data_IF_267744515016
#
_entry.id   IF_267744515016
#
_cell.length_a   1.000
_cell.length_b   1.000
_cell.length_c   1.000
_cell.angle_alpha   90.00
_cell.angle_beta   90.00
_cell.angle_gamma   90.00
#
_symmetry.space_group_name_H-M   'P 1'
#
loop_
_entity.id
_entity.type
_entity.pdbx_description
1 polymer ?
#
# COMPACT_ATOMS: atom_id res chain seq x y z
N UNK A 1 14.38 -12.43 9.85
CA UNK A 1 13.80 -13.02 11.40
C UNK A 1 12.92 -12.40 12.35
N UNK A 2 11.31 -12.33 13.08
CA UNK A 2 11.13 -11.70 13.84
C UNK A 2 11.89 -12.57 15.31
N UNK A 3 13.01 -11.91 15.37
CA UNK A 3 13.59 -12.26 16.46
C UNK A 3 12.75 -11.99 17.90
N UNK A 4 12.41 -13.28 18.69
CA UNK A 4 11.95 -13.47 19.98
C UNK A 4 10.61 -14.11 20.20
N UNK A 5 10.11 -14.35 19.17
CA UNK A 5 8.69 -14.90 19.84
C UNK A 5 8.13 -15.99 18.85
N UNK A 6 7.67 -17.04 19.72
CA UNK A 6 7.19 -18.67 18.89
C UNK A 6 6.13 -18.32 18.02
N UNK A 7 6.06 -17.22 16.99
CA UNK A 7 5.06 -17.35 16.21
C UNK A 7 4.77 -17.92 14.96
N UNK A 8 4.28 -18.97 14.87
CA UNK A 8 3.76 -20.13 13.65
C UNK A 8 3.72 -19.12 12.29
N UNK A 9 4.36 -19.07 11.52
CA UNK A 9 4.16 -18.30 10.04
C UNK A 9 3.32 -18.69 9.44
N UNK A 10 2.84 -20.32 9.40
CA UNK A 10 2.19 -20.60 8.53
C UNK A 10 0.55 -20.17 8.90
N UNK A 11 0.05 -19.72 10.17
CA UNK A 11 -0.78 -19.35 10.84
C UNK A 11 -1.07 -18.10 11.14
N UNK A 12 0.14 -17.42 10.40
CA UNK A 12 -0.05 -15.71 10.62
C UNK A 12 -0.73 -15.63 9.23
N UNK A 13 -1.80 -14.50 9.15
CA UNK A 13 -2.62 -14.06 7.54
C UNK A 13 -2.23 -12.56 8.02
N UNK A 14 -2.10 -11.61 6.73
CA UNK A 14 -2.04 -10.37 7.28
C UNK A 14 -2.52 -9.79 5.68
N UNK A 15 -3.84 -8.96 6.09
CA UNK A 15 -4.24 -8.29 5.26
C UNK A 15 -3.98 -6.82 5.17
N UNK A 16 -3.88 -6.10 3.78
CA UNK A 16 -3.86 -4.96 3.28
C UNK A 16 -5.03 -3.99 3.03
N UNK A 17 -5.30 -2.72 2.91
CA UNK A 17 -6.46 -2.08 2.79
C UNK A 17 -6.02 -0.70 2.22
N UNK A 18 -6.00 -0.23 1.28
CA UNK A 18 -6.33 1.22 1.20
C UNK A 18 -7.60 1.99 1.57
N UNK A 19 -7.58 2.96 2.54
CA UNK A 19 -8.33 3.78 2.43
C UNK A 19 -9.14 5.04 1.74
N UNK A 20 -9.76 4.28 1.20
CA UNK A 20 -10.66 5.45 -0.03
C UNK A 20 -10.47 6.67 0.45
N UNK A 21 -10.14 7.62 -0.42
CA UNK A 21 -9.73 8.91 -0.22
C UNK A 21 -9.10 9.60 0.17
N UNK A 22 -7.96 8.35 0.84
CA UNK A 22 -6.68 9.11 1.98
C UNK A 22 -5.66 8.57 1.68
N UNK A 23 -4.18 8.96 2.55
CA UNK A 23 -3.23 8.16 1.89
C UNK A 23 -2.67 7.50 3.00
N UNK A 24 -4.08 6.73 3.54
CA UNK A 24 -3.76 5.98 4.45
C UNK A 24 -3.48 4.48 4.34
N UNK A 25 -2.68 3.39 4.55
CA UNK A 25 -3.15 2.09 4.64
C UNK A 25 -3.16 1.22 6.03
N UNK A 26 -4.14 0.35 5.62
CA UNK A 26 -4.61 -0.06 7.01
C UNK A 26 -3.63 -1.59 6.56
N UNK A 27 -2.93 -2.27 8.06
CA UNK A 27 -3.14 -3.46 8.26
C UNK A 27 -4.09 -4.37 8.90
N UNK A 28 -4.29 -5.78 8.79
CA UNK A 28 -4.74 -6.35 9.42
C UNK A 28 -4.18 -7.39 10.17
N UNK A 29 -3.74 -8.16 10.94
CA UNK A 29 -2.64 -9.10 11.44
C UNK A 29 -4.11 -10.33 12.24
N UNK A 30 -3.93 -11.65 11.10
CA UNK A 30 -4.86 -13.03 12.07
C UNK A 30 -4.27 -13.49 12.78
N UNK A 31 -4.14 -13.87 13.36
CA UNK A 31 -3.40 -15.19 14.09
C UNK A 31 -4.38 -15.82 15.40
N UNK A 32 -4.08 -17.07 15.93
CA UNK A 32 -5.17 -17.79 16.95
C UNK A 32 -5.31 -17.38 18.14
N UNK A 33 -3.73 -16.46 18.47
CA UNK A 33 -3.66 -15.74 19.75
C UNK A 33 -3.85 -14.49 19.98
N UNK A 34 -4.43 -13.92 20.82
CA UNK A 34 -5.04 -12.55 20.60
C UNK A 34 -3.37 -11.70 20.98
N UNK A 35 -2.64 -11.86 22.53
CA UNK A 35 -2.02 -11.42 22.26
C UNK A 35 -0.59 -11.49 21.54
N UNK A 36 -0.20 -12.90 20.91
CA UNK A 36 0.48 -12.75 19.60
C UNK A 36 0.45 -12.21 18.88
N UNK A 37 -0.99 -11.89 17.97
CA UNK A 37 -1.57 -11.45 17.21
C UNK A 37 -1.22 -9.68 17.34
N UNK A 38 -1.51 -9.18 18.79
CA UNK A 38 -0.96 -7.58 18.59
C UNK A 38 0.45 -7.54 18.93
N UNK A 39 1.16 -8.12 19.45
CA UNK A 39 2.91 -8.15 19.04
C UNK A 39 2.99 -8.35 17.59
N UNK A 40 2.42 -9.32 17.41
CA UNK A 40 2.99 -9.79 15.73
C UNK A 40 2.53 -7.79 14.70
N UNK A 41 1.33 -7.24 15.08
CA UNK A 41 0.97 -6.33 14.09
C UNK A 41 2.03 -5.12 14.60
N UNK A 42 2.13 -4.86 15.68
CA UNK A 42 2.98 -4.20 16.31
C UNK A 42 4.91 -4.12 15.71
N UNK A 43 5.11 -5.31 15.38
CA UNK A 43 6.56 -5.26 15.16
C UNK A 43 6.48 -5.35 13.56
N UNK A 44 5.40 -5.53 12.80
CA UNK A 44 5.12 -5.61 11.27
C UNK A 44 5.14 -3.93 11.40
N UNK A 45 4.40 -2.95 12.29
CA UNK A 45 4.35 -1.87 11.98
C UNK A 45 5.22 -0.96 12.06
N UNK A 46 5.97 -1.09 12.97
CA UNK A 46 7.38 -0.56 13.56
C UNK A 46 8.49 -0.86 12.30
N UNK A 47 8.43 -1.93 11.76
CA UNK A 47 9.66 -2.98 10.48
C UNK A 47 9.34 -1.89 9.50
N UNK A 48 7.83 -2.27 8.89
CA UNK A 48 7.66 -1.50 7.80
C UNK A 48 7.72 0.29 7.92
N UNK A 49 6.95 1.09 8.92
CA UNK A 49 7.59 2.26 9.25
C UNK A 49 9.21 2.56 9.11
N UNK A 50 10.34 2.05 9.65
CA UNK A 50 11.26 1.97 9.53
C UNK A 50 11.88 1.46 8.49
N UNK A 51 11.31 0.94 7.46
CA UNK A 51 11.41 0.72 6.12
C UNK A 51 11.30 1.99 5.00
N UNK A 52 10.18 2.57 5.22
CA UNK A 52 9.63 3.74 4.87
C UNK A 52 9.97 4.95 5.18
N UNK A 53 10.72 4.77 6.47
CA UNK A 53 11.54 6.15 6.69
C UNK A 53 13.46 6.58 6.41
N UNK A 54 13.42 5.36 6.16
CA UNK A 54 14.85 5.26 5.17
C UNK A 54 14.41 5.58 3.67
N UNK A 55 13.93 5.19 3.49
CA UNK A 55 13.38 5.44 1.91
C UNK A 55 12.62 7.01 1.56
N UNK A 56 12.37 7.30 2.93
CA UNK A 56 12.23 8.79 2.75
C UNK A 56 13.05 10.00 2.79
N UNK A 57 14.34 9.31 3.78
CA UNK A 57 15.12 9.61 4.36
C UNK A 57 16.85 9.85 2.75
N UNK A 58 16.76 8.96 2.16
CA UNK A 58 17.44 8.64 0.88
C UNK A 58 16.49 9.64 0.18
N UNK A 59 15.51 9.89 -0.24
CA UNK A 59 14.54 10.74 -1.36
C UNK A 59 14.74 12.04 -0.75
N UNK A 60 14.89 12.60 0.46
CA UNK A 60 15.03 14.29 0.78
C UNK A 60 16.61 14.02 0.69
N UNK A 61 17.59 13.68 1.76
CA UNK A 61 18.92 13.52 1.25
C UNK A 61 18.99 13.86 -0.43
N UNK A 62 18.43 13.26 -1.60
CA UNK A 62 18.56 13.09 -2.71
C UNK A 62 18.31 14.60 -3.32
N UNK A 63 16.94 14.72 -3.06
CA UNK A 63 16.41 16.42 -3.17
C UNK A 63 17.47 17.35 -2.91
N UNK A 64 17.85 17.11 -1.51
CA UNK A 64 18.36 18.45 -1.13
C UNK A 64 20.10 18.38 -2.06
N UNK A 65 20.73 17.75 -1.74
CA UNK A 65 21.87 17.79 -2.98
C UNK A 65 21.49 18.11 -4.21
N UNK A 66 20.43 18.00 -4.89
CA UNK A 66 19.94 18.23 -6.10
C UNK A 66 19.44 20.01 -6.03
N UNK A 67 19.03 20.33 -4.65
CA UNK A 67 19.00 21.86 -4.66
C UNK A 67 20.41 22.33 -4.31
N UNK A 68 20.84 21.79 -3.69
CA UNK A 68 22.53 22.50 -3.49
C UNK A 68 23.44 22.37 -4.96
N UNK A 69 23.14 21.59 -5.84
CA UNK A 69 23.93 21.64 -7.06
C UNK A 69 23.41 22.54 -7.99
N UNK A 70 21.86 22.53 -7.97
CA UNK A 70 21.12 24.22 -9.15
C UNK A 70 21.60 25.32 -8.07
N UNK A 71 21.55 25.45 -6.84
CA UNK A 71 22.15 27.05 -6.20
C UNK A 71 23.88 27.41 -6.66
N UNK A 72 23.98 25.84 -6.30
CA UNK A 72 25.90 26.29 -6.66
C UNK A 72 26.05 26.40 -8.42
N UNK A 73 25.23 26.13 -9.30
CA UNK A 73 25.18 26.02 -11.19
C UNK A 73 24.68 27.84 -10.80
N UNK A 74 23.39 28.26 -10.06
CA UNK A 74 23.20 29.61 -10.24
C UNK A 74 24.17 30.58 -10.69
N UNK A 75 24.94 30.04 -9.27
CA UNK A 75 26.06 30.97 -8.52
C UNK A 75 27.60 30.93 -9.39
N UNK A 76 27.74 29.82 -9.91
CA UNK A 76 29.16 29.18 -11.25
C UNK A 76 28.32 30.23 -12.29
N UNK A 77 27.21 30.52 -13.02
CA UNK A 77 27.20 31.19 -13.83
C UNK A 77 26.71 32.86 -13.83
N UNK A 78 26.15 33.26 -12.67
CA UNK A 78 26.70 34.61 -12.41
C UNK A 78 28.18 34.81 -12.46
N UNK A 79 28.94 34.34 -11.60
CA UNK A 79 31.11 34.54 -12.09
C UNK A 79 30.65 34.63 -13.53
N UNK A 80 30.36 33.33 -14.51
CA UNK A 80 30.48 33.62 -15.43
C UNK A 80 30.30 34.74 -16.34
N UNK A 81 28.94 35.19 -16.24
CA UNK A 81 28.32 36.70 -16.91
C UNK A 81 29.49 37.81 -16.24
N UNK A 82 29.66 37.90 -14.94
CA UNK A 82 30.42 39.13 -14.68
C UNK A 82 31.95 39.17 -15.30
N UNK A 83 32.55 38.21 -15.47
CA UNK A 83 33.17 38.12 -16.15
C UNK A 83 33.74 38.50 -17.88
N UNK A 84 32.55 38.14 -18.24
CA UNK A 84 31.89 38.14 -19.77
C UNK A 84 31.90 39.58 -19.88
N UNK A 85 31.24 40.16 -19.11
CA UNK A 85 30.92 41.47 -18.80
C UNK A 85 31.90 42.50 -18.76
N UNK A 86 32.90 42.10 -17.68
CA UNK A 86 33.92 42.62 -17.74
C UNK A 86 35.30 42.39 -18.88
N UNK A 87 35.51 41.34 -19.91
CA UNK A 87 35.84 41.30 -20.88
C UNK A 87 35.59 42.08 -21.81
N UNK A 88 34.14 42.20 -22.34
CA UNK A 88 32.99 43.29 -23.38
C UNK A 88 33.64 44.45 -23.44
N UNK A 89 33.51 45.22 -21.87
CA UNK A 89 33.75 46.09 -21.51
C UNK A 89 35.26 46.97 -21.51
N UNK A 90 35.86 45.40 -22.16
CA UNK A 90 37.26 46.44 -22.07
C UNK A 90 38.10 46.46 -23.45
N UNK A 91 36.87 46.07 -24.45
CA UNK A 91 37.00 46.06 -25.95
C UNK A 91 36.27 47.37 -26.73
N UNK A 92 36.09 47.56 -28.08
CA UNK A 92 35.68 48.68 -28.95
C UNK A 92 34.16 48.84 -28.74
N UNK A 93 33.45 49.89 -29.00
CA UNK A 93 32.24 49.97 -27.81
C UNK A 93 30.79 50.21 -29.33
N UNK A 94 31.61 49.61 -30.39
CA UNK A 94 30.34 49.96 -31.76
C UNK A 94 29.91 48.16 -31.89
N UNK A 95 30.69 47.22 -31.66
CA UNK A 95 30.58 45.55 -31.97
C UNK A 95 29.59 45.34 -30.67
N UNK A 96 29.73 46.26 -29.29
CA UNK A 96 29.70 45.28 -27.88
C UNK A 96 28.26 45.46 -27.46
N UNK A 97 27.44 46.36 -27.81
CA UNK A 97 25.56 46.10 -27.62
C UNK A 97 25.09 45.12 -27.89
N UNK A 98 25.09 44.43 -29.20
CA UNK A 98 24.26 43.42 -30.32
C UNK A 98 24.57 42.03 -29.19
N UNK A 99 25.82 41.92 -28.62
CA UNK A 99 26.54 40.61 -28.40
C UNK A 99 26.02 40.80 -26.80
N UNK A 100 25.96 41.95 -26.39
CA UNK A 100 26.10 42.04 -24.47
C UNK A 100 24.85 41.61 -24.58
N UNK A 101 23.34 42.59 -25.53
CA UNK A 101 22.05 42.49 -25.51
C UNK A 101 21.55 40.48 -25.37
N UNK A 102 22.13 39.85 -26.38
CA UNK A 102 22.15 38.28 -26.35
C UNK A 102 22.74 37.90 -25.64
N UNK A 103 23.87 38.02 -24.41
CA UNK A 103 24.37 37.65 -23.56
C UNK A 103 23.65 37.93 -22.24
N UNK A 104 22.78 38.84 -22.28
CA UNK A 104 21.63 39.32 -21.12
C UNK A 104 20.19 38.31 -20.94
N UNK A 105 20.30 38.38 -22.87
CA UNK A 105 18.55 37.69 -22.90
C UNK A 105 19.42 36.53 -22.36
N UNK A 106 20.10 35.22 -23.20
CA UNK A 106 20.38 34.26 -22.84
C UNK A 106 20.40 34.27 -20.91
N UNK A 107 21.34 35.02 -20.19
CA UNK A 107 21.02 35.11 -19.22
C UNK A 107 19.70 34.63 -18.20
N UNK A 108 18.82 35.87 -18.52
CA UNK A 108 17.82 35.94 -18.12
C UNK A 108 16.80 34.72 -18.13
N UNK A 109 16.72 34.08 -19.63
CA UNK A 109 15.96 33.03 -19.64
C UNK A 109 17.25 32.08 -18.76
N UNK A 110 17.87 31.61 -18.83
CA UNK A 110 18.67 30.68 -17.99
C UNK A 110 18.48 30.74 -16.64
N UNK A 111 18.32 31.62 -16.30
CA UNK A 111 18.20 32.39 -14.67
C UNK A 111 17.00 31.56 -14.28
N UNK A 112 15.41 31.92 -15.07
CA UNK A 112 14.53 32.29 -15.13
C UNK A 112 14.26 30.43 -14.81
N UNK A 113 14.59 29.91 -16.04
CA UNK A 113 14.86 27.96 -15.98
C UNK A 113 15.01 27.61 -14.74
N UNK A 114 16.04 28.12 -14.20
CA UNK A 114 16.76 27.64 -12.86
C UNK A 114 16.07 27.72 -11.48
N UNK A 115 15.70 29.18 -11.59
CA UNK A 115 14.61 29.27 -10.55
C UNK A 115 13.26 28.72 -10.91
N UNK A 116 12.95 28.40 -11.83
CA UNK A 116 11.57 27.53 -11.61
C UNK A 116 12.40 26.10 -11.17
N UNK A 117 13.17 25.57 -11.54
CA UNK A 117 13.60 24.49 -10.84
C UNK A 117 13.86 24.42 -9.53
N UNK A 118 14.39 25.59 -9.24
CA UNK A 118 14.52 25.28 -7.76
C UNK A 118 13.14 25.43 -7.00
N UNK A 119 12.19 26.31 -7.25
CA UNK A 119 10.78 26.71 -7.04
C UNK A 119 10.01 25.23 -6.55
N UNK A 120 10.34 24.23 -7.70
CA UNK A 120 9.69 23.18 -7.79
C UNK A 120 10.08 21.80 -7.01
N UNK A 121 11.54 22.24 -7.10
CA UNK A 121 12.19 21.33 -5.80
C UNK A 121 11.55 21.37 -4.91
N UNK A 122 11.87 22.77 -4.19
CA UNK A 122 11.17 23.29 -2.65
C UNK A 122 9.95 22.67 -2.55
N UNK A 123 8.87 23.26 -3.79
CA UNK A 123 7.87 23.03 -3.21
C UNK A 123 7.25 21.41 -3.03
N UNK A 124 8.27 20.60 -3.90
CA UNK A 124 7.89 19.29 -4.30
C UNK A 124 8.65 18.51 -2.22
N UNK A 125 9.50 19.39 -1.53
CA UNK A 125 10.30 19.32 -0.56
C UNK A 125 9.30 19.43 0.75
N UNK A 126 8.49 20.86 0.63
CA UNK A 126 7.26 20.74 1.71
C UNK A 126 6.27 19.82 1.09
N UNK A 127 5.59 19.22 0.33
CA UNK A 127 4.58 18.46 -0.26
C UNK A 127 5.20 16.99 0.41
N UNK A 128 6.76 16.81 0.99
CA UNK A 128 6.99 15.46 0.68
C UNK A 128 6.93 15.34 2.90
N UNK A 129 5.34 14.57 3.12
CA UNK A 129 5.24 13.94 4.44
C UNK A 129 5.91 12.37 4.71
N UNK A 130 6.55 12.97 6.11
CA UNK A 130 7.33 12.14 7.24
C UNK A 130 6.13 11.01 7.08
N UNK A 131 6.05 9.57 6.90
CA UNK A 131 5.62 8.63 6.94
C UNK A 131 5.84 7.82 8.69
N UNK A 132 4.26 8.01 9.33
CA UNK A 132 3.44 8.03 10.39
C UNK A 132 3.06 6.74 10.55
N UNK A 133 2.51 6.41 12.14
CA UNK A 133 1.66 5.51 12.67
C UNK A 133 0.61 6.24 13.08
N UNK A 134 -1.04 6.38 12.43
CA UNK A 134 -1.53 7.21 12.95
C UNK A 134 -2.54 6.45 13.69
N UNK A 135 -2.60 5.18 14.10
CA UNK A 135 -3.66 4.49 14.26
C UNK A 135 -2.55 3.21 15.20
N UNK A 136 -2.27 3.51 16.64
CA UNK A 136 -1.80 1.94 17.44
C UNK A 136 -2.85 0.62 17.09
N UNK A 137 -2.24 -0.84 17.04
CA UNK A 137 -2.59 -1.61 17.41
C UNK A 137 -3.60 -1.92 18.45
N UNK A 138 -5.07 -2.07 18.09
CA UNK A 138 -6.01 -1.61 19.03
C UNK A 138 -6.31 -3.34 19.69
N UNK A 139 -6.25 -3.87 20.71
CA UNK A 139 -6.93 -5.09 21.42
C UNK A 139 -8.23 -5.56 20.59
N UNK A 140 -7.28 -7.02 19.90
CA UNK A 140 -7.98 -7.68 19.13
C UNK A 140 -9.30 -8.10 19.46
N UNK A 141 -10.50 -8.01 18.38
CA UNK A 141 -11.65 -8.79 18.51
C UNK A 141 -11.34 -10.27 17.92
N UNK A 142 -11.88 -11.39 18.95
CA UNK A 142 -12.23 -12.67 18.11
C UNK A 142 -12.95 -13.05 17.20
N UNK A 143 -12.14 -13.34 16.40
CA UNK A 143 -12.91 -13.58 15.20
C UNK A 143 -13.73 -15.50 15.18
N UNK A 144 -14.99 -14.69 16.07
CA UNK A 144 -15.79 -16.15 16.64
C UNK A 144 -16.35 -16.78 15.24
N UNK A 145 -16.31 -18.17 15.38
CA UNK A 145 -17.08 -18.61 14.16
C UNK A 145 -18.36 -18.30 14.50
N UNK A 146 -19.31 -17.64 13.03
CA UNK A 146 -20.22 -17.22 13.65
C UNK A 146 -21.51 -18.33 13.75
N UNK A 147 -21.44 -18.46 15.32
CA UNK A 147 -22.34 -19.53 16.00
C UNK A 147 -23.93 -19.51 15.19
N UNK A 148 -24.78 -18.14 14.99
CA UNK A 148 -25.71 -18.53 13.99
C UNK A 148 -26.11 -18.56 12.58
N UNK A 149 -24.56 -18.60 12.21
CA UNK A 149 -24.81 -18.98 11.05
C UNK A 149 -24.88 -20.98 10.61
N UNK A 150 -24.27 -20.91 11.50
CA UNK A 150 -23.39 -22.75 11.91
C UNK A 150 -25.21 -23.62 12.32
N UNK A 151 -25.69 -22.84 13.35
CA UNK A 151 -26.98 -23.71 13.82
C UNK A 151 -27.83 -23.24 12.68
N UNK A 152 -27.96 -22.07 11.77
CA UNK A 152 -28.97 -22.05 11.28
C UNK A 152 -28.74 -23.33 9.82
N UNK A 153 -27.28 -23.72 9.12
CA UNK A 153 -27.35 -24.75 8.50
C UNK A 153 -27.03 -25.95 8.83
N UNK A 154 -26.69 -25.99 10.28
CA UNK A 154 -27.28 -27.19 10.61
C UNK A 154 -28.99 -27.69 10.80
N UNK A 155 -29.73 -26.56 11.33
CA UNK A 155 -31.22 -27.08 11.11
C UNK A 155 -31.58 -27.14 9.49
N UNK A 156 -31.02 -26.46 8.60
CA UNK A 156 -31.36 -26.62 6.82
C UNK A 156 -31.26 -28.26 6.81
N UNK A 157 -29.78 -28.35 7.00
CA UNK A 157 -29.04 -29.92 6.90
C UNK A 157 -29.69 -31.22 7.50
N UNK A 158 -30.14 -30.35 8.64
CA UNK A 158 -30.98 -31.62 9.54
C UNK A 158 -32.19 -32.05 9.00
N UNK A 159 -33.26 -30.81 8.43
CA UNK A 159 -34.43 -30.97 7.69
C UNK A 159 -34.10 -31.57 6.28
N UNK A 160 -33.29 -31.45 5.46
CA UNK A 160 -32.94 -32.57 4.22
C UNK A 160 -32.81 -33.89 4.60
N UNK A 161 -31.63 -33.84 5.62
CA UNK A 161 -31.95 -35.32 6.47
C UNK A 161 -32.81 -36.16 6.49
N UNK A 162 -34.20 -35.57 7.16
CA UNK A 162 -35.41 -36.13 7.75
C UNK A 162 -35.91 -36.50 6.35
N UNK A 163 -36.06 -35.17 5.75
CA UNK A 163 -36.76 -35.33 4.35
C UNK A 163 -36.42 -37.14 3.51
N UNK A 164 -35.18 -37.24 3.45
CA UNK A 164 -34.17 -38.51 2.66
C UNK A 164 -34.87 -39.59 3.42
N UNK A 165 -34.58 -39.51 4.47
CA UNK A 165 -35.09 -40.63 5.83
C UNK A 165 -36.40 -41.33 5.41
N UNK A 166 -37.37 -40.28 5.37
CA UNK A 166 -38.60 -40.39 4.95
C UNK A 166 -38.86 -41.01 3.73
N UNK A 167 -38.01 -40.66 2.48
CA UNK A 167 -38.67 -41.34 1.39
C UNK A 167 -37.64 -42.77 1.58
N UNK A 168 -36.53 -42.51 1.82
CA UNK A 168 -35.90 -43.99 2.30
C UNK A 168 -36.61 -45.05 2.47
N UNK A 169 -37.45 -44.82 3.65
CA UNK A 169 -38.15 -45.89 4.29
C UNK A 169 -39.24 -46.68 3.61
N UNK A 170 -40.09 -45.69 3.04
CA UNK A 170 -41.13 -45.57 1.84
C UNK A 170 -40.56 -46.35 0.79
N UNK A 171 -39.38 -46.58 0.30
CA UNK A 171 -38.45 -47.06 -0.46
C UNK A 171 -38.80 -48.36 -0.30
N UNK A 172 -37.63 -48.43 0.88
CA UNK A 172 -37.57 -50.06 1.80
C UNK A 172 -39.29 -50.93 1.44
N UNK A 173 -40.18 -50.11 2.33
CA UNK A 173 -41.52 -50.76 2.48
C UNK A 173 -42.01 -51.23 1.36
N UNK A 174 -42.02 -50.25 -0.17
CA UNK A 174 -42.94 -50.62 -0.94
C UNK A 174 -41.92 -52.01 -1.54
N UNK A 175 -40.48 -52.05 -1.40
CA UNK A 175 -40.06 -53.29 -2.26
C UNK A 175 -39.90 -54.06 -1.69
N UNK A 176 -40.31 -54.18 -0.12
CA UNK A 176 -40.68 -55.44 1.18
C UNK A 176 -42.10 -55.74 0.69
N UNK A 177 -43.13 -54.90 0.92
CA UNK A 177 -44.32 -55.26 0.21
C UNK A 177 -45.14 -55.43 -1.75
N UNK A 178 -43.96 -55.31 -2.41
CA UNK A 178 -43.75 -56.24 -3.86
C UNK A 178 -43.21 -57.75 -3.86
N UNK A 179 -42.95 -58.32 -2.75
CA UNK A 179 -42.68 -59.60 -2.75
C UNK A 179 -43.91 -60.58 -2.16
N UNK A 180 -44.29 -59.62 -1.96
CA UNK A 180 -46.18 -60.81 -1.23
C UNK A 180 -46.99 -61.59 -1.76
N UNK A 181 -47.00 -59.87 -3.18
CA UNK A 181 -47.75 -59.95 -4.05
C UNK A 181 -47.69 -61.11 -5.13
N UNK A 182 -46.33 -61.52 -5.61
CA UNK A 182 -46.56 -62.37 -6.57
C UNK A 182 -46.36 -64.14 -6.16
N UNK A 183 -46.57 -64.38 -4.85
CA UNK A 183 -47.16 -65.46 -4.94
C UNK A 183 -48.27 -65.77 -5.01
N UNK A 184 -49.33 -64.82 -5.05
CA UNK A 184 -51.13 -64.90 -5.50
C UNK A 184 -51.42 -65.12 -6.76
N UNK A 185 -50.36 -65.48 -7.80
CA UNK A 185 -51.14 -65.33 -9.79
C UNK A 185 -50.14 -66.42 -10.29
N UNK A 186 -50.19 -67.72 -9.49
CA UNK A 186 -50.36 -68.85 -11.14
C UNK A 186 -51.12 -69.75 -9.93
N UNK A 187 -52.98 -69.92 -10.71
CA UNK A 187 -53.78 -70.29 -10.81
C UNK A 187 -54.88 -70.39 -11.69
N UNK A 188 -54.69 -69.93 -12.88
CA UNK A 188 -55.72 -70.37 -14.07
C UNK A 188 -55.37 -71.83 -14.70
#
# INVERSE_FOLDING_TARGET
>A
AIEGFPIDLSKLRIETENIRGTDLIQFKVLYPDSTLAMKACKVISESFLNKLKKIYDERINFLNERLKNLEKRKVSIQKKLEGLIQNISSQEPATNSLLLENILSNYENISSQLEESIYRLRERLLSFKEPQIFNLPSKPEPLKPKKKLVIAVSIILGSFLGVFVAFFQEFWQREAKKTDFSEGKSLN
#
